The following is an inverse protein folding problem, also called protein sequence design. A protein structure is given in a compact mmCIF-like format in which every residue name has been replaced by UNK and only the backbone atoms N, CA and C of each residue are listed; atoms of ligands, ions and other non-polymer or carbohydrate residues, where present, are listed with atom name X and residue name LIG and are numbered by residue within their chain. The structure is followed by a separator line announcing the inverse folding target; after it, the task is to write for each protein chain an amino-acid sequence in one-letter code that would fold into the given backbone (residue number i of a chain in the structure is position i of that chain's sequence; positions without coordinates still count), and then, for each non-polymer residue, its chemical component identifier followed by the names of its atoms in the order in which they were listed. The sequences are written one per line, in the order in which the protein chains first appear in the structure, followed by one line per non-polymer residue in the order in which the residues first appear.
data_IF_308137656700
#
_entry.id   IF_308137656700
#
_cell.length_a   1.000
_cell.length_b   1.000
_cell.length_c   1.000
_cell.angle_alpha   90.00
_cell.angle_beta   90.00
_cell.angle_gamma   90.00
#
_symmetry.space_group_name_H-M   'P 1'
#
loop_
_entity.id
_entity.type
_entity.pdbx_description
1 polymer ?
#
# COMPACT_ATOMS: atom_id res chain seq x y z
N UNK A 1 0.02 26.36 3.41
CA UNK A 1 -0.71 25.55 3.48
C UNK A 1 -0.15 24.39 3.91
N UNK A 2 -0.86 23.51 4.49
CA UNK A 2 -0.23 22.19 4.51
C UNK A 2 -0.75 21.43 3.39
N UNK A 3 0.12 20.51 2.86
CA UNK A 3 0.05 19.21 2.10
C UNK A 3 -0.78 18.26 2.69
N UNK A 4 -1.71 18.19 2.08
CA UNK A 4 -2.28 16.58 1.85
C UNK A 4 -2.11 14.87 1.15
N UNK A 5 -1.15 14.35 2.01
CA UNK A 5 -1.36 12.81 1.61
C UNK A 5 -2.10 11.42 1.56
N UNK A 6 -2.80 11.71 1.14
CA UNK A 6 -4.11 10.35 1.14
C UNK A 6 -3.45 9.12 1.22
N UNK A 7 -2.41 8.92 0.45
CA UNK A 7 -1.31 7.54 0.47
C UNK A 7 -0.90 7.33 1.88
N UNK A 8 -0.21 8.35 2.99
CA UNK A 8 0.09 8.27 4.09
C UNK A 8 -0.87 8.17 4.84
N UNK A 9 -1.93 9.49 5.27
CA UNK A 9 -3.45 8.57 5.35
C UNK A 9 -3.52 7.15 5.47
N UNK A 10 -3.77 6.51 4.16
CA UNK A 10 -4.12 4.89 4.36
C UNK A 10 -3.05 3.67 4.87
N UNK A 11 -1.90 4.51 4.73
CA UNK A 11 -0.95 3.67 5.20
C UNK A 11 -0.61 3.59 7.07
N UNK A 12 -1.17 5.02 7.46
CA UNK A 12 -1.66 5.28 8.89
C UNK A 12 -2.87 4.29 9.66
N UNK A 13 -3.59 4.60 8.49
CA UNK A 13 -5.00 3.55 8.64
C UNK A 13 -4.87 1.67 9.18
N UNK A 14 -3.96 1.70 8.12
CA UNK A 14 -4.22 0.28 7.73
C UNK A 14 -2.52 -0.03 9.15
N UNK A 15 -1.64 0.55 9.15
CA UNK A 15 -0.67 0.79 10.73
C UNK A 15 -1.66 0.62 12.05
N UNK A 16 -2.61 1.24 12.20
CA UNK A 16 -3.54 1.96 13.40
C UNK A 16 -4.14 0.25 13.25
N UNK A 17 -4.60 -0.23 12.45
CA UNK A 17 -5.95 -1.48 12.69
C UNK A 17 -5.31 -2.16 12.72
N UNK A 18 -3.55 -2.75 11.67
CA UNK A 18 -2.50 -3.67 12.76
C UNK A 18 -2.47 -4.03 13.76
N UNK A 19 -1.85 -2.73 14.56
CA UNK A 19 -1.88 -2.61 15.53
C UNK A 19 -2.61 -2.91 16.34
N UNK A 20 -3.93 -2.37 16.27
CA UNK A 20 -5.38 -2.86 17.19
C UNK A 20 -5.83 -4.23 16.93
N UNK A 21 -5.75 -5.00 15.75
CA UNK A 21 -5.98 -6.26 15.67
C UNK A 21 -7.33 -6.81 15.07
N UNK A 22 -7.06 -5.20 14.06
CA UNK A 22 -8.60 -5.15 13.51
C UNK A 22 -8.48 -6.06 12.39
N UNK A 23 -10.06 -6.53 11.99
CA UNK A 23 -10.28 -7.30 11.30
C UNK A 23 -10.52 -6.56 9.44
N UNK A 24 -11.05 -5.27 9.62
CA UNK A 24 -11.17 -4.14 8.57
C UNK A 24 -11.21 -2.94 8.65
N UNK A 25 -10.33 -2.56 8.04
CA UNK A 25 -10.46 -0.90 8.14
C UNK A 25 -10.85 -0.16 6.97
N UNK A 26 -11.54 1.10 6.62
CA UNK A 26 -12.72 1.79 5.77
C UNK A 26 -11.37 3.17 5.66
N UNK A 27 -11.89 3.31 4.32
CA UNK A 27 -11.32 5.06 3.84
C UNK A 27 -11.97 5.59 2.62
N UNK A 28 -12.04 6.44 2.51
CA UNK A 28 -12.29 7.38 1.34
C UNK A 28 -12.13 6.59 0.28
N UNK A 29 -12.52 6.29 -0.68
CA UNK A 29 -11.84 5.44 -2.28
C UNK A 29 -11.15 6.61 -3.05
N UNK A 30 -10.43 6.15 -3.42
CA UNK A 30 -9.10 6.43 -4.87
C UNK A 30 -8.89 5.53 -5.79
N UNK A 31 -8.19 5.94 -7.25
CA UNK A 31 -8.15 4.47 -7.47
C UNK A 31 -6.60 4.08 -7.38
N UNK A 32 -6.16 5.49 -6.89
CA UNK A 32 -4.47 5.08 -6.42
C UNK A 32 -4.59 3.88 -4.89
N UNK A 33 -5.53 4.43 -3.92
CA UNK A 33 -5.69 3.70 -3.12
C UNK A 33 -6.59 2.27 -3.23
N UNK A 34 -6.91 2.09 -4.49
CA UNK A 34 -7.31 0.04 -4.61
C UNK A 34 -6.64 -0.01 -5.40
N UNK A 35 -5.26 0.57 -6.14
CA UNK A 35 -4.08 -0.19 -6.71
C UNK A 35 -2.72 -0.43 -5.20
N UNK A 36 -2.93 0.21 -4.91
CA UNK A 36 -1.98 -0.05 -3.67
C UNK A 36 -2.80 -1.30 -2.85
N UNK A 37 -3.90 -1.07 -2.71
CA UNK A 37 -4.63 -2.46 -2.30
C UNK A 37 -4.55 -3.46 -2.50
N UNK A 38 -4.45 -3.46 -4.32
CA UNK A 38 -4.41 -4.38 -5.38
C UNK A 38 -3.04 -5.16 -5.04
N UNK A 39 -1.95 -4.43 -5.20
CA UNK A 39 -0.36 -5.06 -4.57
C UNK A 39 -0.39 -6.01 -3.13
N UNK A 40 -0.75 -5.13 -2.32
CA UNK A 40 -1.18 -5.42 -0.92
C UNK A 40 -1.06 -6.86 -0.94
N UNK A 41 -2.63 -6.77 -1.27
CA UNK A 41 -3.72 -8.61 -1.67
C UNK A 41 -2.32 -9.22 -2.74
N UNK A 42 -1.97 -8.78 -3.61
CA UNK A 42 -0.99 -10.24 -4.64
C UNK A 42 -0.05 -10.46 -3.61
N UNK A 43 0.74 -9.37 -2.68
CA UNK A 43 1.70 -9.68 -2.08
C UNK A 43 1.92 -10.87 -0.62
N UNK A 44 0.71 -10.64 -0.59
CA UNK A 44 0.15 -11.85 0.75
C UNK A 44 -0.04 -10.88 1.64
N UNK A 45 -0.64 -9.40 2.02
CA UNK A 45 0.01 -8.38 3.19
C UNK A 45 -1.73 -8.55 3.51
N UNK A 46 -2.69 -8.32 2.93
CA UNK A 46 -3.84 -8.14 2.88
C UNK A 46 -4.77 -9.48 2.71
N UNK A 47 -6.25 -9.92 3.60
CA UNK A 47 -6.99 -11.00 2.86
C UNK A 47 -7.83 -10.55 1.68
N UNK A 48 -8.07 -8.99 1.35
CA UNK A 48 -9.18 -8.64 0.09
C UNK A 48 -9.30 -7.16 0.46
N UNK A 49 -9.82 -6.29 -0.23
CA UNK A 49 -10.31 -5.28 -0.29
C UNK A 49 -11.55 -5.12 -1.02
N UNK A 50 -12.77 -4.23 -0.98
CA UNK A 50 -13.79 -4.19 -1.98
C UNK A 50 -14.22 -2.11 -1.70
N UNK A 51 -15.01 -2.31 -2.76
CA UNK A 51 -15.10 -0.70 -2.77
C UNK A 51 -16.85 -0.41 -3.10
N UNK A 52 -17.47 0.04 -2.26
CA UNK A 52 -18.92 -0.01 -2.50
C UNK A 52 -19.39 1.59 -2.51
N UNK A 53 -20.26 2.01 -3.28
CA UNK A 53 -21.03 3.17 -2.70
C UNK A 53 -21.76 3.75 -1.73
N UNK A 54 -21.53 4.73 -0.92
CA UNK A 54 -21.86 5.57 0.08
C UNK A 54 -23.47 5.42 -0.13
N UNK A 55 -24.02 4.63 1.18
CA UNK A 55 -25.65 4.98 1.06
C UNK A 55 -26.09 6.46 1.44
N UNK A 56 -25.20 7.14 1.82
CA UNK A 56 -25.52 8.85 1.82
C UNK A 56 -25.41 10.11 1.28
N UNK A 57 -24.44 9.46 0.37
CA UNK A 57 -23.72 10.19 -0.86
C UNK A 57 -23.42 9.71 -2.03
N UNK A 58 -22.81 10.52 -2.73
CA UNK A 58 -22.32 9.92 -4.04
C UNK A 58 -20.61 9.15 -4.07
N UNK A 59 -20.17 9.01 -2.98
CA UNK A 59 -18.96 9.04 -3.24
C UNK A 59 -18.51 7.20 -2.66
N UNK A 60 -17.72 6.84 -2.99
CA UNK A 60 -17.54 5.54 -2.31
C UNK A 60 -16.34 5.05 -1.03
N UNK A 61 -16.48 4.20 -0.17
CA UNK A 61 -15.98 3.79 0.36
C UNK A 61 -14.96 3.02 0.19
N UNK A 62 -13.53 2.71 0.46
CA UNK A 62 -12.89 1.14 0.15
C UNK A 62 -12.91 0.52 1.62
N UNK A 63 -13.58 -0.85 1.87
CA UNK A 63 -12.60 -1.35 3.20
C UNK A 63 -11.46 -2.19 2.50
N UNK A 64 -10.65 -2.67 3.82
CA UNK A 64 -9.47 -3.53 3.62
C UNK A 64 -9.81 -4.41 4.32
N UNK A 65 -9.75 -5.86 4.12
CA UNK A 65 -9.96 -7.15 5.09
C UNK A 65 -8.19 -7.28 5.40
N UNK A 66 -8.03 -6.62 6.90
CA UNK A 66 -6.55 -6.73 6.86
C UNK A 66 -6.36 -8.47 7.20
N UNK A 67 -5.09 -9.13 6.90
CA UNK A 67 -4.77 -10.72 7.27
C UNK A 67 -4.12 -11.13 8.59
N UNK A 68 -4.36 -11.84 9.35
CA UNK A 68 -4.01 -12.30 10.32
C UNK A 68 -3.10 -13.94 10.26
N UNK A 69 -2.21 -14.77 11.18
CA UNK A 69 -1.97 -15.66 10.70
C UNK A 69 -3.01 -16.30 12.18
N UNK A 70 -3.03 -18.21 11.22
CA UNK A 70 -4.08 -18.61 12.27
C UNK A 70 -3.51 -18.71 14.16
N UNK A 71 -2.49 -18.37 14.45
CA UNK A 71 -2.54 -17.83 15.76
C UNK A 71 -2.55 -16.80 16.00
N UNK A 72 -3.65 -16.39 15.31
CA UNK A 72 -3.50 -14.35 15.51
C UNK A 72 -1.95 -13.40 15.85
N UNK A 73 -1.16 -14.04 14.59
CA UNK A 73 -0.23 -13.00 14.74
C UNK A 73 -0.47 -11.87 13.53
N UNK A 74 0.40 -11.15 14.04
CA UNK A 74 0.39 -9.74 12.56
C UNK A 74 1.27 -9.98 11.76
N UNK A 75 0.45 -10.23 10.09
CA UNK A 75 1.47 -10.35 8.85
C UNK A 75 2.06 -9.36 8.83
N UNK A 76 1.77 -7.97 8.75
CA UNK A 76 2.37 -6.54 8.89
C UNK A 76 3.06 -6.44 9.75
N UNK A 77 4.40 -6.51 9.68
CA UNK A 77 5.58 -5.90 11.10
C UNK A 77 5.66 -4.42 10.62
N UNK A 78 5.88 -3.61 9.81
CA UNK A 78 5.55 -2.78 9.27
C UNK A 78 5.33 -2.19 7.69
N UNK A 79 5.07 -0.79 7.95
CA UNK A 79 4.47 0.06 6.62
C UNK A 79 4.97 1.40 6.43
N UNK A 80 5.76 2.06 5.78
CA UNK A 80 6.07 3.40 5.80
C UNK A 80 6.19 4.32 4.05
N UNK A 81 5.38 5.08 4.19
CA UNK A 81 5.35 6.05 3.65
C UNK A 81 6.83 6.58 2.94
N UNK A 82 7.61 6.29 1.71
CA UNK A 82 8.74 6.72 1.04
C UNK A 82 8.52 7.98 0.34
N UNK A 83 8.21 7.78 -0.70
CA UNK A 83 7.99 9.03 -1.83
C UNK A 83 6.87 10.06 -0.90
N UNK A 84 7.06 11.16 -0.78
CA UNK A 84 6.11 12.41 0.09
C UNK A 84 5.81 13.54 -1.28
N UNK A 85 4.40 14.45 -0.85
CA UNK A 85 4.09 15.63 -2.10
C UNK A 85 5.08 16.42 -1.92
N UNK A 86 6.24 16.75 -0.76
CA UNK A 86 7.13 17.22 -0.55
C UNK A 86 8.72 17.12 -0.87
N UNK A 87 8.58 15.84 -1.32
CA UNK A 87 10.03 15.24 -1.41
C UNK A 87 9.85 13.62 -2.04
N UNK A 88 9.74 13.78 -3.43
CA UNK A 88 9.01 12.78 -4.42
C UNK A 88 10.13 11.77 -4.15
N UNK A 89 10.45 10.28 -4.13
CA UNK A 89 11.82 9.97 -4.23
C UNK A 89 11.46 8.81 -5.92
N UNK A 90 12.14 8.64 -6.93
CA UNK A 90 12.30 7.90 -7.79
C UNK A 90 13.63 7.11 -8.00
N UNK A 91 13.25 5.97 -8.67
CA UNK A 91 14.46 4.89 -8.62
C UNK A 91 14.03 3.86 -10.05
N UNK A 92 15.40 4.47 -10.57
CA UNK A 92 15.58 3.35 -11.84
C UNK A 92 15.49 1.74 -11.43
N UNK A 93 15.11 1.08 -12.82
CA UNK A 93 14.46 -0.58 -11.88
C UNK A 93 15.61 -1.12 -11.66
N UNK A 94 17.48 -0.86 -11.96
CA UNK A 94 18.17 -1.35 -11.32
C UNK A 94 18.49 -1.09 -9.69
N UNK A 95 18.00 0.13 -9.41
CA UNK A 95 18.02 0.98 -8.20
C UNK A 95 17.51 0.56 -7.22
N UNK A 96 15.95 0.09 -7.49
CA UNK A 96 15.11 0.10 -6.46
C UNK A 96 15.23 -0.91 -5.28
N UNK A 97 15.29 -0.11 -4.63
CA UNK A 97 15.89 -1.00 -3.06
C UNK A 97 15.04 -1.91 -2.89
N UNK A 98 15.79 -2.85 -1.82
CA UNK A 98 15.10 -3.95 -1.26
C UNK A 98 15.09 -3.78 -0.01
N UNK A 99 13.95 -4.62 0.29
CA UNK A 99 13.07 -4.32 1.52
C UNK A 99 13.59 -5.60 2.20
N UNK A 100 14.73 -5.28 3.28
CA UNK A 100 15.04 -6.40 4.06
C UNK A 100 15.47 -7.88 3.40
N UNK A 101 16.11 -7.75 2.33
CA UNK A 101 17.31 -8.24 1.60
C UNK A 101 16.40 -9.07 0.67
N UNK A 102 15.16 -8.69 0.59
CA UNK A 102 14.03 -9.46 -0.12
C UNK A 102 12.54 -9.77 0.22
N UNK A 103 12.94 -9.89 1.83
CA UNK A 103 11.93 -10.42 2.42
C UNK A 103 10.59 -9.57 2.54
N UNK A 104 11.08 -8.38 2.60
CA UNK A 104 9.76 -7.19 2.19
C UNK A 104 9.63 -6.43 0.75
N UNK A 105 8.65 -5.54 1.19
CA UNK A 105 8.51 -5.23 -0.72
C UNK A 105 8.45 -3.97 -0.64
N UNK A 106 9.12 -3.05 -1.67
CA UNK A 106 8.67 -1.83 -2.07
C UNK A 106 7.74 -2.00 -3.64
N UNK A 107 6.52 -0.71 -3.37
CA UNK A 107 5.68 -0.82 -4.03
C UNK A 107 6.05 0.44 -4.59
N UNK A 108 6.31 0.54 -6.19
CA UNK A 108 6.73 1.32 -7.25
C UNK A 108 5.36 1.61 -8.04
N UNK A 109 5.39 3.15 -8.13
CA UNK A 109 4.61 3.92 -9.58
C UNK A 109 5.13 4.03 -10.62
N UNK A 110 4.65 3.04 -11.84
CA UNK A 110 5.68 2.71 -12.98
C UNK A 110 4.44 3.33 -14.13
N UNK A 111 4.88 3.90 -15.26
CA UNK A 111 4.40 4.40 -16.30
C UNK A 111 3.05 3.29 -16.36
N UNK A 112 3.06 1.68 -16.32
CA UNK A 112 2.34 1.08 -16.45
C UNK A 112 1.30 0.69 -14.95
N UNK A 113 1.12 1.67 -14.00
CA UNK A 113 0.81 0.98 -12.57
C UNK A 113 1.34 1.04 -11.54
N UNK A 114 0.79 0.92 -10.70
CA UNK A 114 1.47 0.57 -8.98
C UNK A 114 1.71 -1.19 -9.61
N UNK A 115 2.96 -1.65 -8.66
CA UNK A 115 3.89 -3.02 -8.94
C UNK A 115 4.91 -2.88 -8.00
N UNK A 116 5.17 -3.77 -7.13
CA UNK A 116 5.85 -4.80 -6.39
C UNK A 116 7.17 -4.50 -6.97
N UNK A 117 8.52 -4.24 -6.28
CA UNK A 117 9.83 -3.95 -6.53
C UNK A 117 10.35 -4.87 -7.50
N UNK A 118 10.10 -6.62 -6.75
CA UNK A 118 10.23 -7.64 -7.63
C UNK A 118 9.94 -7.71 -9.54
N UNK A 119 8.53 -7.20 -9.69
CA UNK A 119 8.11 -6.68 -11.03
C UNK A 119 8.27 -5.92 -11.41
N UNK A 120 8.69 -4.82 -11.13
CA UNK A 120 9.12 -3.60 -11.68
C UNK A 120 10.48 -3.82 -12.33
N UNK A 121 11.50 -4.22 -11.58
CA UNK A 121 12.53 -5.03 -11.87
C UNK A 121 13.21 -5.97 -12.98
N UNK A 122 11.74 -7.38 -12.82
CA UNK A 122 10.97 -7.82 -13.68
C UNK A 122 11.19 -7.48 -14.98
N UNK A 123 10.09 -6.50 -15.02
CA UNK A 123 10.17 -5.28 -16.37
C UNK A 123 10.82 -4.47 -17.15
N UNK A 124 11.85 -4.49 -16.17
CA UNK A 124 13.30 -3.23 -16.22
C UNK A 124 12.16 -2.19 -16.43
N UNK A 125 11.10 -1.39 -15.46
CA UNK A 125 10.29 -0.42 -15.23
C UNK A 125 10.95 0.53 -13.84
N UNK A 126 11.75 1.68 -14.09
CA UNK A 126 11.58 2.13 -12.90
C UNK A 126 10.26 3.49 -12.27
N UNK A 127 10.62 4.13 -11.29
CA UNK A 127 9.15 5.34 -11.12
C UNK A 127 9.81 5.06 -9.53
N UNK A 128 8.12 5.50 -8.94
CA UNK A 128 8.47 6.61 -8.21
C UNK A 128 8.91 5.40 -6.95
N UNK A 129 9.05 5.37 -5.68
CA UNK A 129 8.87 4.48 -4.79
C UNK A 129 8.12 5.15 -3.76
N UNK A 130 6.72 4.53 -3.61
CA UNK A 130 5.80 4.77 -2.67
C UNK A 130 5.65 4.67 -1.84
N UNK A 131 5.71 3.06 -1.43
CA UNK A 131 6.02 2.82 0.18
C UNK A 131 6.69 1.62 0.13
N UNK A 132 7.21 1.44 1.29
CA UNK A 132 7.58 -0.35 2.09
C UNK A 132 6.82 -1.07 2.75
N UNK A 133 6.68 -2.22 2.42
CA UNK A 133 5.73 -3.19 3.58
C UNK A 133 7.05 -4.57 3.52
N UNK A 134 6.90 -5.10 5.10
CA UNK A 134 7.46 -6.06 5.70
C UNK A 134 6.78 -6.58 6.69
#
# INVERSE_FOLDING_TARGET
MAMTDPIADMLTRIRNANTAMRDEVKMPYSKMKVALADVLKQEGYIRNFEVAQDEAGPGHTLTIDMKYSDQRERVISGITRVSKPGLRVYSKSENIPRVLGGLGVAIVSTSKGLMSDREARRRRMGGEVVCVVW
#
